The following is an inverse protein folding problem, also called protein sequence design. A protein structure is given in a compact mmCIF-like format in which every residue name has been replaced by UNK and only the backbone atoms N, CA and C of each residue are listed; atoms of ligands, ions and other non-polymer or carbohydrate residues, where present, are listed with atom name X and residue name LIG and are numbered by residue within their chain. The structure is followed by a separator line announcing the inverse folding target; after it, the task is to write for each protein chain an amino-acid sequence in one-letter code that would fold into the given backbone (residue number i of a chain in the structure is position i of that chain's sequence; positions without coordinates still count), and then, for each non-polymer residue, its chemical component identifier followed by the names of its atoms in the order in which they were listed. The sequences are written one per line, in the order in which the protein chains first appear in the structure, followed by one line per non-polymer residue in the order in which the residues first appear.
data_IF_655759296913
#
_entry.id   IF_655759296913
#
_cell.length_a   1.000
_cell.length_b   1.000
_cell.length_c   1.000
_cell.angle_alpha   90.00
_cell.angle_beta   90.00
_cell.angle_gamma   90.00
#
_symmetry.space_group_name_H-M   'P 1'
#
loop_
_entity.id
_entity.type
_entity.pdbx_description
1 polymer ?
#
# COMPACT_ATOMS: atom_id res chain seq x y z
N UNK A 1 -1.50 -10.91 14.02
CA UNK A 1 -0.54 -9.89 12.69
C UNK A 1 0.16 -10.73 11.94
N UNK A 2 -0.49 -10.20 10.77
CA UNK A 2 0.32 -10.88 9.17
C UNK A 2 1.63 -10.39 9.12
N UNK A 3 2.45 -11.45 9.12
CA UNK A 3 3.83 -10.91 9.22
C UNK A 3 4.64 -9.87 7.55
N UNK A 4 4.56 -9.22 8.16
CA UNK A 4 5.35 -8.30 6.92
C UNK A 4 6.72 -8.77 6.89
N UNK A 5 6.94 -9.07 5.41
CA UNK A 5 8.13 -9.32 4.91
C UNK A 5 9.38 -8.12 4.47
N UNK A 6 10.27 -7.47 5.09
CA UNK A 6 11.26 -6.55 4.40
C UNK A 6 11.81 -7.27 3.34
N UNK A 7 12.09 -6.42 2.39
CA UNK A 7 12.33 -6.25 1.52
C UNK A 7 13.20 -4.90 0.74
N UNK A 8 13.96 -5.38 -0.11
CA UNK A 8 14.90 -4.10 -0.31
C UNK A 8 14.87 -3.70 -1.91
N UNK A 9 14.17 -2.04 -1.83
CA UNK A 9 13.48 -2.04 -3.32
C UNK A 9 14.26 -1.20 -3.75
N UNK A 10 14.72 -1.49 -4.87
CA UNK A 10 15.81 -0.30 -6.05
C UNK A 10 14.72 0.33 -6.72
N UNK A 11 14.85 1.18 -6.45
CA UNK A 11 14.26 2.91 -7.54
C UNK A 11 15.02 3.69 -7.52
N UNK A 12 14.96 4.49 -8.99
CA UNK A 12 15.54 5.80 -9.08
C UNK A 12 15.48 6.58 -7.49
N UNK A 13 16.58 7.52 -7.90
CA UNK A 13 16.57 8.32 -6.72
C UNK A 13 15.33 10.04 -7.35
N UNK A 14 15.02 9.97 -8.49
CA UNK A 14 13.84 10.92 -8.99
C UNK A 14 12.84 10.58 -8.50
N UNK A 15 12.34 9.32 -8.79
CA UNK A 15 11.30 8.69 -8.72
C UNK A 15 10.89 8.77 -6.82
N UNK A 16 11.94 8.44 -6.24
CA UNK A 16 12.02 8.27 -4.76
C UNK A 16 11.68 9.66 -3.96
N UNK A 17 12.25 11.07 -4.77
CA UNK A 17 11.84 12.07 -4.07
C UNK A 17 10.40 12.69 -4.42
N UNK A 18 9.98 12.10 -5.55
CA UNK A 18 8.47 12.29 -6.27
C UNK A 18 7.31 11.62 -4.92
N UNK A 19 7.76 10.08 -4.52
CA UNK A 19 6.89 9.50 -3.48
C UNK A 19 7.45 10.41 -2.04
N UNK A 20 8.25 10.73 -1.75
CA UNK A 20 8.63 11.23 -0.95
C UNK A 20 7.98 12.77 -0.38
N UNK A 21 7.57 13.31 -1.77
CA UNK A 21 6.93 14.63 -1.84
C UNK A 21 5.34 14.73 -0.91
N UNK A 22 5.01 13.30 -2.00
CA UNK A 22 3.65 12.82 -2.27
C UNK A 22 3.17 12.10 -0.87
N UNK A 23 3.59 11.53 -0.49
CA UNK A 23 4.32 11.24 0.90
C UNK A 23 4.05 12.58 2.31
N UNK A 24 4.56 13.40 2.31
CA UNK A 24 4.80 14.31 3.24
C UNK A 24 3.47 15.39 3.01
N UNK A 25 2.64 15.29 1.37
CA UNK A 25 1.79 16.33 1.10
C UNK A 25 0.67 15.82 1.77
N UNK A 26 0.29 14.22 2.00
CA UNK A 26 -0.53 13.40 2.46
C UNK A 26 -0.66 13.23 4.22
N UNK A 27 0.70 13.43 4.42
CA UNK A 27 0.94 13.45 5.83
C UNK A 27 0.65 11.92 6.45
N UNK A 28 1.80 11.36 5.35
CA UNK A 28 2.09 9.71 5.60
C UNK A 28 3.63 9.39 5.32
N UNK A 29 4.39 8.45 5.94
CA UNK A 29 5.60 8.05 5.78
C UNK A 29 5.88 7.62 4.53
N UNK A 30 6.94 7.77 4.01
CA UNK A 30 7.31 7.14 2.26
C UNK A 30 7.08 5.87 2.90
N UNK A 31 6.86 4.93 2.96
CA UNK A 31 7.01 3.47 3.49
C UNK A 31 4.96 3.21 3.16
N UNK A 32 4.82 3.80 3.81
CA UNK A 32 2.75 3.97 4.15
C UNK A 32 2.24 4.23 2.52
N UNK A 33 3.39 5.05 2.09
CA UNK A 33 2.57 5.55 0.37
C UNK A 33 2.84 4.93 -0.31
N UNK A 34 3.78 3.72 -0.07
CA UNK A 34 5.07 2.92 -1.09
C UNK A 34 3.22 1.64 -0.75
N UNK A 35 3.12 1.59 0.36
CA UNK A 35 2.14 0.27 0.73
C UNK A 35 0.95 0.89 -0.03
N UNK A 36 0.04 1.69 -0.14
CA UNK A 36 -1.07 1.98 -0.15
C UNK A 36 -0.80 2.38 -2.00
N UNK A 37 0.21 2.96 -2.31
CA UNK A 37 0.43 2.76 -3.68
C UNK A 37 0.23 1.16 -4.59
N UNK A 38 0.79 0.42 -4.04
CA UNK A 38 1.18 -0.82 -4.19
C UNK A 38 -0.23 -1.72 -3.93
N UNK A 39 -1.06 -1.52 -3.17
CA UNK A 39 -2.24 -1.78 -3.04
C UNK A 39 -2.65 -1.61 -3.94
N UNK A 40 -3.32 -0.07 -4.07
CA UNK A 40 -4.44 0.52 -5.26
C UNK A 40 -3.93 -0.11 -6.41
N UNK A 41 -2.53 -0.34 -7.15
CA UNK A 41 -2.19 -0.83 -8.27
C UNK A 41 -2.95 -2.35 -8.43
N UNK A 42 -2.46 -3.38 -7.63
CA UNK A 42 -3.04 -5.13 -7.31
C UNK A 42 -4.35 -4.98 -7.23
N UNK A 43 -4.77 -4.23 -7.00
CA UNK A 43 -6.89 -3.92 -7.08
C UNK A 43 -6.71 -3.40 -8.86
N UNK A 44 -6.13 -2.52 -9.33
CA UNK A 44 -6.54 -1.77 -10.48
C UNK A 44 -6.45 -3.15 -11.14
N UNK A 45 -4.98 -3.70 -11.31
CA UNK A 45 -4.91 -4.48 -11.97
C UNK A 45 -5.66 -5.55 -12.07
N UNK A 46 -6.66 -5.96 -11.03
CA UNK A 46 -7.32 -7.55 -10.92
C UNK A 46 -6.19 -8.19 -10.30
N UNK A 47 -5.20 -8.03 -9.24
CA UNK A 47 -4.40 -8.81 -8.72
C UNK A 47 -4.79 -9.17 -7.23
N UNK A 48 -5.49 -7.64 -7.01
CA UNK A 48 -6.03 -8.05 -5.14
C UNK A 48 -8.20 -7.88 -5.49
N UNK A 49 -8.59 -8.68 -4.60
CA UNK A 49 -9.82 -8.43 -4.71
C UNK A 49 -10.47 -7.01 -3.62
N UNK A 50 -10.82 -6.33 -3.82
CA UNK A 50 -11.26 -5.70 -3.16
C UNK A 50 -12.09 -6.29 -1.82
N UNK A 51 -11.54 -5.97 -0.63
CA UNK A 51 -12.22 -6.98 0.14
C UNK A 51 -13.78 -6.25 0.20
N UNK A 52 -15.15 -6.66 0.06
CA UNK A 52 -15.82 -5.80 0.18
C UNK A 52 -16.38 -6.47 1.58
N UNK A 53 -16.64 -5.49 2.59
CA UNK A 53 -16.63 -5.55 4.23
C UNK A 53 -16.82 -7.00 4.63
N UNK A 54 -15.94 -7.41 5.36
CA UNK A 54 -15.71 -8.51 6.20
C UNK A 54 -17.49 -7.94 7.05
N UNK A 55 -18.41 -8.82 6.17
CA UNK A 55 -19.75 -8.56 7.38
C UNK A 55 -19.16 -9.13 8.39
N UNK A 56 -19.34 -8.86 9.83
CA UNK A 56 -19.39 -9.50 10.57
C UNK A 56 -20.04 -11.20 10.67
N UNK A 57 -19.03 -12.03 11.07
CA UNK A 57 -19.72 -13.24 11.12
C UNK A 57 -20.53 -13.30 12.74
N UNK A 58 -21.34 -12.71 12.57
CA UNK A 58 -22.89 -13.34 13.60
C UNK A 58 -23.30 -14.24 12.58
N UNK A 59 -22.85 -16.10 13.15
CA UNK A 59 -23.26 -17.00 12.62
C UNK A 59 -22.98 -18.27 13.84
N UNK A 60 -24.37 -18.19 14.75
CA UNK A 60 -24.81 -18.83 15.79
C UNK A 60 -24.61 -19.59 17.22
#
# INVERSE_FOLDING_TARGET
MSAKKSFVLRIDEETYKLIEKWASDEFRSVNGQIEFVVHQALIKAGRKKEKDNEKPLDSK
#
